data_IF_110496689171
#
_entry.id   IF_110496689171
#
_cell.length_a   1.000
_cell.length_b   1.000
_cell.length_c   1.000
_cell.angle_alpha   90.00
_cell.angle_beta   90.00
_cell.angle_gamma   90.00
#
_symmetry.space_group_name_H-M   'P 1'
#
loop_
_entity.id
_entity.type
_entity.pdbx_description
1 polymer ?
#
# COMPACT_ATOMS: atom_id res chain seq x y z
N UNK A 1 -3.41 13.09 12.20
CA UNK A 1 -3.96 12.62 12.46
C UNK A 1 -5.51 12.25 11.78
N UNK A 2 -5.96 11.84 11.05
CA UNK A 2 -7.05 12.04 10.42
C UNK A 2 -8.14 11.09 10.68
N UNK A 3 -8.01 9.97 11.70
CA UNK A 3 -8.91 9.37 12.48
C UNK A 3 -9.01 8.37 11.15
N UNK A 4 -8.11 7.21 10.66
CA UNK A 4 -8.11 6.81 9.41
C UNK A 4 -6.78 5.89 10.15
N UNK A 5 -6.68 5.07 10.69
CA UNK A 5 -5.44 4.20 11.32
C UNK A 5 -5.12 3.25 10.19
N UNK A 6 -4.23 3.07 9.50
CA UNK A 6 -3.55 1.85 8.89
C UNK A 6 -3.64 0.00 9.35
N UNK A 7 -4.45 0.06 8.43
CA UNK A 7 -4.65 -1.86 8.40
C UNK A 7 -3.66 -2.37 8.97
N UNK A 8 -3.92 -3.16 10.28
CA UNK A 8 -2.30 -4.11 10.72
C UNK A 8 -1.46 -3.24 11.07
N UNK A 9 -2.27 -1.61 11.69
CA UNK A 9 -0.96 -1.29 12.80
C UNK A 9 -1.25 -1.91 14.01
N UNK A 10 -0.07 -2.72 14.31
CA UNK A 10 -0.23 -2.69 16.03
C UNK A 10 0.24 -1.59 17.41
N UNK A 11 0.32 -0.27 16.68
CA UNK A 11 1.10 0.61 17.84
C UNK A 11 -0.35 1.46 17.70
N UNK A 12 -1.11 1.87 16.67
CA UNK A 12 -1.98 3.02 15.86
C UNK A 12 -3.62 2.39 15.60
N UNK A 13 -3.36 1.23 15.13
CA UNK A 13 -4.68 0.25 14.67
C UNK A 13 -5.23 0.76 15.88
N UNK A 14 -6.58 0.35 15.95
CA UNK A 14 -8.10 -0.13 16.99
C UNK A 14 -8.14 -1.68 17.49
N UNK A 15 -6.69 -2.14 16.87
CA UNK A 15 -6.86 -3.46 17.61
C UNK A 15 -7.79 -4.29 17.58
N UNK A 16 -8.42 -4.30 16.31
CA UNK A 16 -9.74 -5.43 16.14
C UNK A 16 -9.39 -6.63 15.01
N UNK A 17 -9.48 -7.45 15.32
CA UNK A 17 -9.26 -8.55 14.76
C UNK A 17 -9.77 -8.75 13.17
N UNK A 18 -10.84 -8.43 12.79
CA UNK A 18 -11.49 -8.76 11.47
C UNK A 18 -11.06 -7.07 10.62
N UNK A 19 -10.78 -6.04 11.29
CA UNK A 19 -9.93 -5.16 10.81
C UNK A 19 -9.24 -5.12 10.42
N UNK A 20 -8.10 -5.77 10.62
CA UNK A 20 -6.31 -6.03 10.04
C UNK A 20 -6.37 -7.14 8.81
N UNK A 21 -7.56 -7.95 8.35
CA UNK A 21 -7.64 -8.59 7.46
C UNK A 21 -6.58 -9.78 7.21
N UNK A 22 -6.47 -10.22 8.40
CA UNK A 22 -5.49 -11.10 8.66
C UNK A 22 -4.37 -10.85 8.73
N UNK A 23 -3.96 -9.49 8.32
CA UNK A 23 -2.36 -9.09 8.50
C UNK A 23 -1.29 -9.37 9.30
N UNK A 24 -0.32 -9.20 9.52
CA UNK A 24 0.58 -10.14 10.41
C UNK A 24 1.49 -8.16 10.40
N UNK A 25 1.30 -7.39 9.40
CA UNK A 25 2.10 -6.40 9.51
C UNK A 25 0.91 -5.21 9.05
N UNK A 26 1.84 -4.01 9.13
CA UNK A 26 0.70 -2.95 8.66
C UNK A 26 0.97 -2.60 7.47
N UNK A 27 -0.64 -2.38 6.37
CA UNK A 27 -0.60 -2.46 5.04
C UNK A 27 -0.22 -0.94 4.77
N UNK A 28 1.52 -1.22 4.96
CA UNK A 28 2.27 -0.13 4.18
C UNK A 28 3.28 -0.52 3.75
N UNK A 29 3.59 0.14 2.39
CA UNK A 29 4.82 -0.53 1.55
C UNK A 29 4.95 0.76 0.31
N UNK A 30 6.60 0.97 0.64
CA UNK A 30 6.86 1.95 -0.43
C UNK A 30 7.20 2.11 -1.86
N UNK A 31 6.17 1.68 -2.68
CA UNK A 31 6.23 1.02 -4.33
C UNK A 31 6.66 2.22 -4.78
N UNK A 32 7.34 3.61 -4.72
CA UNK A 32 8.00 4.13 -5.41
C UNK A 32 8.97 4.64 -4.98
N UNK A 33 10.87 4.92 -5.51
CA UNK A 33 11.53 5.50 -4.91
C UNK A 33 12.28 6.16 -6.25
N UNK A 34 12.76 7.58 -5.49
CA UNK A 34 12.77 8.30 -6.97
C UNK A 34 14.24 9.41 -6.25
N UNK A 35 15.05 8.95 -6.58
CA UNK A 35 16.40 10.45 -5.95
C UNK A 35 17.08 10.52 -7.43
N UNK A 36 17.71 11.41 -7.33
CA UNK A 36 18.64 11.92 -8.12
C UNK A 36 20.45 10.92 -7.76
N UNK A 37 21.24 10.41 -8.89
CA UNK A 37 22.30 9.81 -8.11
C UNK A 37 23.52 10.70 -7.45
N UNK A 38 23.70 10.27 -6.81
CA UNK A 38 24.81 11.40 -5.54
C UNK A 38 25.68 11.37 -6.39
N UNK A 39 26.54 10.96 -6.92
CA UNK A 39 27.62 11.16 -7.89
C UNK A 39 27.41 11.61 -9.38
N UNK A 40 26.38 10.84 -9.81
CA UNK A 40 26.25 10.93 -11.74
C UNK A 40 25.53 12.38 -11.91
N UNK A 41 24.76 12.59 -10.57
CA UNK A 41 23.26 13.20 -10.78
C UNK A 41 22.64 12.79 -11.97
N UNK A 42 22.07 11.66 -12.14
CA UNK A 42 21.05 11.47 -12.68
C UNK A 42 20.10 10.58 -12.36
N UNK A 43 18.67 10.77 -13.05
CA UNK A 43 17.57 10.73 -11.86
C UNK A 43 17.47 9.27 -11.96
N UNK A 44 17.22 8.41 -10.91
CA UNK A 44 16.96 7.11 -10.50
C UNK A 44 15.72 6.90 -10.14
N UNK A 45 14.99 6.13 -10.96
CA UNK A 45 13.37 5.53 -10.20
C UNK A 45 13.39 4.17 -10.05
N UNK A 46 13.08 3.68 -8.77
CA UNK A 46 12.73 2.58 -8.88
C UNK A 46 10.92 2.14 -8.45
N UNK A 47 10.66 1.06 -9.02
CA UNK A 47 9.38 0.91 -8.50
C UNK A 47 9.50 -0.85 -7.93
N UNK A 48 8.54 -1.39 -6.59
CA UNK A 48 8.14 -2.33 -6.29
C UNK A 48 7.05 -3.28 -6.54
N UNK A 49 6.06 -3.92 -7.02
CA UNK A 49 4.80 -4.26 -6.40
C UNK A 49 4.86 -4.45 -5.65
N UNK A 50 3.53 -4.45 -5.57
CA UNK A 50 3.03 -4.86 -4.27
C UNK A 50 2.95 -5.99 -3.60
N UNK A 51 3.62 -6.51 -2.21
CA UNK A 51 3.76 -8.22 -2.35
C UNK A 51 2.51 -8.92 -1.62
N UNK A 52 2.26 -9.96 -2.24
CA UNK A 52 1.25 -11.05 -2.37
C UNK A 52 0.46 -10.99 -0.74
N UNK A 53 1.17 -10.65 0.42
CA UNK A 53 0.38 -10.87 1.45
C UNK A 53 -0.18 -9.73 1.61
N UNK A 54 0.23 -8.31 0.63
CA UNK A 54 -0.97 -7.06 1.25
C UNK A 54 -1.92 -7.09 -0.55
N UNK A 55 -1.39 -8.06 -1.55
CA UNK A 55 -1.91 -8.09 -2.34
C UNK A 55 -3.30 -8.81 -2.46
N UNK A 56 -3.44 -10.06 -1.52
CA UNK A 56 -4.31 -10.66 -1.48
C UNK A 56 -5.79 -9.93 -0.51
N UNK A 57 -5.24 -9.41 0.35
CA UNK A 57 -6.73 -8.52 0.74
C UNK A 57 -7.52 -7.40 0.30
N UNK A 58 -6.58 -6.86 -0.94
CA UNK A 58 -7.25 -5.89 -2.04
C UNK A 58 -7.73 -6.24 -2.75
N UNK A 59 -7.82 -8.09 -3.36
CA UNK A 59 -8.41 -9.07 -4.02
C UNK A 59 -9.67 -9.36 -3.68
N UNK A 60 -9.38 -9.57 -2.47
CA UNK A 60 -10.83 -10.15 -1.42
C UNK A 60 -11.61 -8.98 -1.36
N UNK A 61 -11.61 -7.76 -1.19
CA UNK A 61 -12.38 -6.42 -0.71
C UNK A 61 -13.20 -5.88 -2.29
N UNK A 62 -12.40 -6.47 -3.33
CA UNK A 62 -12.93 -6.15 -4.35
C UNK A 62 -14.75 -6.22 -4.78
N UNK A 63 -14.95 -7.14 -4.10
CA UNK A 63 -16.45 -7.39 -4.47
C UNK A 63 -17.21 -6.60 -3.17
N UNK A 64 -16.71 -5.69 -2.32
CA UNK A 64 -17.42 -5.13 -1.37
C UNK A 64 -17.15 -3.99 -1.54
N UNK A 65 -16.17 -3.15 -2.23
CA UNK A 65 -15.30 -2.09 -2.61
C UNK A 65 -16.50 -0.93 -3.08
N UNK A 66 -16.18 0.36 -2.74
CA UNK A 66 -17.15 1.59 -3.14
C UNK A 66 -16.14 2.14 -4.35
N UNK A 67 -15.43 1.50 -4.75
CA UNK A 67 -14.60 1.53 -6.04
C UNK A 67 -13.45 2.40 -5.68
N UNK A 68 -12.47 2.97 -6.44
CA UNK A 68 -10.98 3.36 -6.58
C UNK A 68 -11.15 4.73 -6.13
N UNK A 69 -10.23 5.75 -5.69
CA UNK A 69 -9.89 6.90 -6.06
C UNK A 69 -9.54 6.83 -6.92
N UNK A 70 -9.19 8.34 -7.33
CA UNK A 70 -8.22 8.64 -8.26
C UNK A 70 -6.79 8.04 -8.46
N UNK A 71 -6.11 8.53 -7.18
CA UNK A 71 -4.89 8.19 -6.77
C UNK A 71 -4.63 6.79 -6.80
N UNK A 72 -5.94 6.03 -6.23
CA UNK A 72 -6.02 4.62 -6.65
C UNK A 72 -6.16 4.16 -8.24
N UNK A 73 -6.47 4.71 -9.32
CA UNK A 73 -6.44 4.37 -10.21
C UNK A 73 -5.14 4.62 -10.82
N UNK A 74 -4.31 5.67 -10.68
CA UNK A 74 -3.10 5.51 -10.60
C UNK A 74 -1.97 4.52 -10.64
N UNK A 75 -1.99 4.35 -9.26
CA UNK A 75 -1.27 3.30 -8.33
C UNK A 75 -1.28 2.12 -8.92
N UNK A 76 -2.63 1.78 -8.62
CA UNK A 76 -2.63 0.26 -8.59
C UNK A 76 -2.62 -0.67 -10.13
N UNK A 77 -2.63 0.12 -11.02
CA UNK A 77 -2.11 -0.82 -12.59
C UNK A 77 -0.02 -0.88 -12.02
N UNK A 78 0.62 -0.03 -11.56
CA UNK A 78 2.04 0.06 -11.30
C UNK A 78 2.12 -1.15 -10.44
N UNK A 79 1.13 -1.30 -9.33
CA UNK A 79 1.72 -1.86 -8.08
C UNK A 79 0.84 -3.28 -7.89
N UNK A 80 0.08 -3.70 -8.39
CA UNK A 80 -0.65 -4.62 -9.17
C UNK A 80 -0.48 -5.15 -10.54
N UNK A 81 0.31 -5.16 -11.42
CA UNK A 81 0.27 -5.51 -12.44
C UNK A 81 -0.40 -6.92 -12.79
#
# INVERSE_FOLDING_TARGET
>A
YIDHPVVGDPMYGRNHPKADLGLERQFLHAYKLALDHPITGERIELLDPLPDELARPLRDLEESSMGRTEAGDEVVPIVLP
#
